data_IF_936071113925
#
_entry.id   IF_936071113925
#
_cell.length_a   1.000
_cell.length_b   1.000
_cell.length_c   1.000
_cell.angle_alpha   90.00
_cell.angle_beta   90.00
_cell.angle_gamma   90.00
#
_symmetry.space_group_name_H-M   'P 1'
#
loop_
_entity.id
_entity.type
_entity.pdbx_description
1 polymer ?
#
# COMPACT_ATOMS: atom_id res chain seq x y z
N UNK A 1 16.49 10.07 7.64
CA UNK A 1 14.81 10.23 8.23
C UNK A 1 13.82 11.27 8.41
N UNK A 2 13.02 11.76 8.46
CA UNK A 2 12.10 12.40 9.22
C UNK A 2 11.42 11.82 10.75
N UNK A 3 11.83 13.07 11.20
CA UNK A 3 11.81 12.34 13.00
C UNK A 3 9.73 12.69 12.99
N UNK A 4 9.60 12.14 14.06
CA UNK A 4 7.98 12.65 14.07
C UNK A 4 8.05 14.03 14.60
N UNK A 5 7.13 14.45 14.86
CA UNK A 5 6.64 16.08 15.59
C UNK A 5 7.15 16.46 17.07
N UNK A 6 6.60 14.77 17.89
CA UNK A 6 7.02 14.74 19.07
C UNK A 6 8.57 15.00 19.34
N UNK A 7 8.99 14.60 18.89
CA UNK A 7 10.78 14.11 18.71
C UNK A 7 11.57 14.92 18.31
N UNK A 8 10.74 15.58 17.26
CA UNK A 8 11.22 16.95 16.49
C UNK A 8 11.00 18.28 17.11
N UNK A 9 9.95 18.37 17.88
CA UNK A 9 9.73 19.26 18.31
C UNK A 9 10.15 19.74 20.41
N UNK A 10 11.07 20.77 20.52
CA UNK A 10 12.25 21.25 21.45
C UNK A 10 11.24 21.61 22.45
N UNK A 11 11.39 21.47 23.59
CA UNK A 11 10.69 22.21 24.81
C UNK A 11 9.95 23.16 24.76
N UNK A 12 10.84 24.14 24.14
CA UNK A 12 10.24 25.80 23.58
C UNK A 12 9.37 25.85 22.33
N UNK A 13 8.86 24.95 22.34
CA UNK A 13 8.28 24.65 20.76
C UNK A 13 8.94 25.02 19.67
N UNK A 14 10.02 24.97 18.98
CA UNK A 14 10.70 25.15 17.88
C UNK A 14 11.01 24.22 17.53
N UNK A 15 11.14 23.29 16.27
CA UNK A 15 11.72 22.41 15.71
C UNK A 15 13.07 22.51 15.37
N UNK A 16 13.78 20.87 16.16
CA UNK A 16 15.42 20.14 15.74
C UNK A 16 15.89 20.53 15.00
N UNK A 17 16.62 21.55 14.42
CA UNK A 17 17.55 21.70 13.31
C UNK A 17 18.77 20.43 13.85
N UNK A 18 18.60 19.11 12.51
CA UNK A 18 19.11 18.61 12.77
C UNK A 18 20.27 17.85 11.64
N UNK A 19 20.03 18.39 10.36
CA UNK A 19 20.49 18.00 9.24
C UNK A 19 20.91 19.78 8.21
N UNK A 20 21.88 19.50 7.68
CA UNK A 20 21.87 20.93 6.43
C UNK A 20 22.22 20.42 4.98
N UNK A 21 21.83 21.14 4.23
CA UNK A 21 22.05 20.69 2.65
C UNK A 21 21.85 22.25 2.31
N UNK A 22 22.29 21.89 0.28
CA UNK A 22 22.45 22.83 -0.23
C UNK A 22 21.30 23.11 -1.05
N UNK A 23 21.04 24.63 -0.89
CA UNK A 23 19.96 25.03 -2.71
C UNK A 23 20.82 25.80 -3.39
N UNK A 24 20.51 25.28 -4.73
CA UNK A 24 21.14 25.63 -6.42
C UNK A 24 20.32 26.65 -6.57
N UNK A 25 20.56 27.51 -7.57
CA UNK A 25 19.71 28.12 -8.40
C UNK A 25 20.41 28.28 -9.81
N UNK A 26 19.57 27.61 -10.58
CA UNK A 26 19.81 27.12 -11.93
C UNK A 26 18.74 27.21 -13.08
N UNK A 27 19.44 28.49 -13.98
CA UNK A 27 18.45 28.70 -14.85
C UNK A 27 16.82 29.41 -14.23
N UNK A 28 16.96 30.04 -13.39
CA UNK A 28 15.95 30.71 -12.79
C UNK A 28 14.91 29.68 -11.36
N UNK A 29 15.10 28.36 -11.90
CA UNK A 29 14.84 27.34 -10.86
C UNK A 29 15.60 26.86 -9.80
N UNK A 30 15.14 26.76 -8.42
CA UNK A 30 15.04 26.02 -7.60
C UNK A 30 15.70 24.60 -7.21
N UNK A 31 16.87 24.01 -7.19
CA UNK A 31 16.86 22.39 -6.81
C UNK A 31 18.23 22.55 -5.80
N UNK A 32 17.90 21.25 -5.14
CA UNK A 32 18.34 20.48 -3.74
C UNK A 32 19.54 19.70 -3.80
N UNK A 33 20.49 19.71 -2.74
CA UNK A 33 21.96 18.67 -2.68
C UNK A 33 22.14 18.19 -1.84
N UNK A 34 21.67 17.18 -1.16
CA UNK A 34 21.94 16.90 0.08
C UNK A 34 22.93 15.48 -0.03
N UNK A 35 23.98 15.77 0.37
CA UNK A 35 25.61 15.05 -0.11
C UNK A 35 25.42 14.15 0.62
N UNK A 36 25.09 14.03 2.32
CA UNK A 36 24.73 12.98 3.37
C UNK A 36 23.62 11.85 2.95
N UNK A 37 22.49 12.34 2.29
CA UNK A 37 21.75 10.78 1.96
C UNK A 37 22.13 10.73 0.27
N UNK A 38 22.59 11.05 -0.07
CA UNK A 38 23.60 10.90 -1.53
C UNK A 38 24.62 10.27 -1.85
N UNK A 39 25.19 10.29 -0.49
CA UNK A 39 26.87 9.33 -0.28
C UNK A 39 26.60 7.87 -0.50
N UNK A 40 26.95 6.96 -1.12
CA UNK A 40 26.98 6.06 -0.90
C UNK A 40 27.67 5.16 0.73
N UNK A 41 28.00 6.00 0.95
CA UNK A 41 28.70 5.55 2.74
C UNK A 41 27.28 6.31 4.06
N UNK A 42 26.70 6.25 3.20
CA UNK A 42 25.35 6.14 3.99
C UNK A 42 24.99 5.00 4.34
N UNK A 43 24.90 4.19 5.91
CA UNK A 43 24.62 2.96 6.22
C UNK A 43 23.28 2.54 5.22
N UNK A 44 22.13 3.38 4.64
CA UNK A 44 20.88 2.66 4.45
C UNK A 44 21.07 2.61 2.52
N UNK A 45 21.83 3.07 2.31
CA UNK A 45 22.28 3.01 0.71
C UNK A 45 23.03 2.43 0.33
N UNK A 46 23.64 0.88 1.21
CA UNK A 46 24.42 -0.08 1.00
C UNK A 46 25.50 -0.14 -0.11
N UNK A 47 26.43 0.79 -0.29
CA UNK A 47 27.20 1.14 -0.94
C UNK A 47 27.26 1.59 -1.70
N UNK A 48 25.60 1.90 -2.60
CA UNK A 48 25.29 2.37 -4.02
C UNK A 48 24.84 4.31 -3.75
N UNK A 49 25.56 5.00 -4.56
CA UNK A 49 25.01 6.49 -4.23
C UNK A 49 23.66 6.72 -4.71
N UNK A 50 22.78 7.55 -4.06
CA UNK A 50 21.18 8.10 -4.18
C UNK A 50 21.25 9.29 -4.76
N UNK A 51 20.86 8.97 -6.22
CA UNK A 51 21.37 9.98 -7.43
C UNK A 51 20.03 11.15 -6.69
N UNK A 52 18.70 10.36 -6.04
CA UNK A 52 17.51 11.21 -5.91
C UNK A 52 17.57 12.90 -4.91
N UNK A 53 18.89 12.52 -4.45
CA UNK A 53 19.39 13.67 -3.70
C UNK A 53 20.40 15.00 -4.07
N UNK A 54 20.48 14.42 -5.29
CA UNK A 54 20.93 15.69 -6.56
C UNK A 54 20.36 15.99 -7.44
N UNK A 55 20.23 17.37 -6.93
CA UNK A 55 19.29 18.03 -7.77
C UNK A 55 18.09 17.77 -7.92
N UNK A 56 17.66 17.72 -6.36
CA UNK A 56 15.76 17.63 -6.01
C UNK A 56 15.31 18.53 -6.20
N UNK A 57 14.47 18.16 -6.87
CA UNK A 57 12.90 19.56 -7.17
C UNK A 57 11.95 19.96 -5.40
N UNK A 58 11.97 21.24 -5.36
CA UNK A 58 11.42 21.48 -4.16
C UNK A 58 9.99 21.23 -3.59
N UNK A 59 9.42 20.47 -4.57
CA UNK A 59 8.10 19.34 -4.40
C UNK A 59 8.36 18.63 -3.54
N UNK A 60 9.53 17.51 -4.21
CA UNK A 60 9.83 16.29 -3.99
C UNK A 60 11.26 16.35 -2.54
N UNK A 61 12.12 17.99 -2.32
CA UNK A 61 12.56 17.85 -1.06
C UNK A 61 11.32 17.88 -0.04
N UNK A 62 10.44 18.90 -0.26
CA UNK A 62 9.88 19.19 0.98
C UNK A 62 9.07 18.11 2.05
N UNK A 63 9.18 16.58 1.42
CA UNK A 63 8.70 15.23 1.94
C UNK A 63 9.65 15.05 3.35
N UNK A 64 10.69 15.01 3.02
CA UNK A 64 11.47 15.11 3.87
C UNK A 64 12.53 15.66 4.70
N UNK A 65 12.60 17.06 4.24
CA UNK A 65 13.17 17.90 4.54
C UNK A 65 12.30 19.43 4.79
N UNK A 66 12.00 19.68 6.40
CA UNK A 66 11.72 21.26 6.45
C UNK A 66 12.62 22.18 6.93
N UNK A 67 12.64 23.03 5.82
CA UNK A 67 13.59 24.24 6.23
C UNK A 67 13.36 25.20 7.28
N UNK A 68 14.42 25.78 8.23
CA UNK A 68 13.86 26.63 9.39
C UNK A 68 13.18 28.03 8.78
N UNK A 69 13.48 28.57 7.62
CA UNK A 69 12.72 29.53 7.05
C UNK A 69 11.76 29.23 5.96
N UNK A 70 10.26 29.65 5.63
CA UNK A 70 9.08 29.15 4.65
C UNK A 70 10.32 29.62 3.19
N UNK A 71 10.52 30.53 3.36
CA UNK A 71 11.26 31.33 2.37
C UNK A 71 12.44 30.39 1.67
N UNK A 72 12.95 29.64 2.51
CA UNK A 72 13.98 28.40 1.89
C UNK A 72 12.96 26.98 1.58
N UNK A 73 12.06 26.58 1.08
CA UNK A 73 11.05 25.63 0.93
C UNK A 73 10.82 26.02 -0.88
N UNK A 74 11.09 27.33 -1.40
CA UNK A 74 11.31 27.54 -2.37
C UNK A 74 9.73 26.75 -3.13
N UNK A 75 8.48 26.94 -2.31
CA UNK A 75 7.26 26.34 -2.82
C UNK A 75 6.33 27.63 -2.97
N UNK A 76 5.44 27.82 -3.73
CA UNK A 76 4.08 28.50 -4.05
C UNK A 76 3.13 27.27 -4.48
N UNK A 77 2.35 27.87 -2.73
CA UNK A 77 2.81 28.98 -1.50
C UNK A 77 4.01 27.72 -0.88
N UNK A 78 4.13 28.50 0.43
CA UNK A 78 5.11 27.28 1.28
C UNK A 78 4.42 26.80 2.09
N UNK A 79 4.50 25.75 2.18
CA UNK A 79 3.50 24.73 3.54
C UNK A 79 4.31 25.32 5.03
N UNK A 80 2.95 24.91 5.74
CA UNK A 80 3.41 25.42 7.40
C UNK A 80 3.73 24.04 7.77
N UNK A 81 4.28 23.69 9.14
CA UNK A 81 4.93 22.96 10.51
C UNK A 81 4.48 21.88 10.27
N UNK A 82 2.62 22.26 10.46
CA UNK A 82 1.57 21.69 10.34
C UNK A 82 1.43 20.32 9.60
N UNK A 83 1.22 21.29 8.23
CA UNK A 83 0.87 20.14 7.02
C UNK A 83 2.39 19.33 6.75
N UNK A 84 3.62 20.07 7.05
CA UNK A 84 4.74 19.19 6.77
C UNK A 84 4.81 17.55 7.80
N UNK A 85 4.25 17.87 9.13
CA UNK A 85 4.42 16.45 10.14
C UNK A 85 2.65 15.57 9.45
N UNK A 86 1.89 16.15 8.90
CA UNK A 86 1.12 15.57 8.41
C UNK A 86 1.68 14.99 6.84
N UNK A 87 2.11 15.30 6.30
CA UNK A 87 2.80 15.01 5.22
C UNK A 87 3.20 12.93 5.20
N UNK A 88 2.94 12.01 4.38
CA UNK A 88 3.26 10.90 4.69
C UNK A 88 4.94 10.72 4.82
N UNK A 89 5.74 9.55 5.47
CA UNK A 89 6.72 9.26 5.26
C UNK A 89 7.16 8.52 3.92
N UNK A 90 8.06 9.46 3.39
CA UNK A 90 8.28 9.35 1.72
C UNK A 90 9.49 8.81 1.93
N UNK A 91 9.95 7.85 1.13
CA UNK A 91 11.56 7.16 0.40
C UNK A 91 11.79 7.72 -0.99
N UNK A 92 12.78 7.31 -1.50
CA UNK A 92 12.89 7.35 -2.49
C UNK A 92 12.47 6.80 -3.63
N UNK A 93 12.01 5.49 -2.92
CA UNK A 93 11.10 4.98 -4.44
C UNK A 93 9.71 5.26 -4.22
N UNK A 94 9.35 6.27 -3.86
CA UNK A 94 7.94 7.09 -3.94
C UNK A 94 7.81 7.71 -5.05
N UNK A 95 9.33 8.87 -4.90
CA UNK A 95 9.58 9.72 -6.59
C UNK A 95 10.16 8.59 -7.61
N UNK A 96 11.10 7.90 -7.40
CA UNK A 96 11.80 6.96 -8.60
C UNK A 96 10.40 6.20 -9.29
N UNK A 97 9.53 5.59 -8.87
CA UNK A 97 8.15 5.05 -9.34
C UNK A 97 6.99 6.21 -9.75
N UNK A 98 7.27 7.05 -9.40
CA UNK A 98 6.06 8.16 -9.79
C UNK A 98 4.88 8.37 -9.16
N UNK A 99 5.08 8.13 -7.97
CA UNK A 99 3.76 7.93 -6.90
C UNK A 99 3.75 9.17 -6.79
N UNK A 100 2.18 9.09 -6.12
CA UNK A 100 1.62 10.70 -5.98
C UNK A 100 0.19 10.19 -5.28
N UNK A 101 -0.31 10.40 -4.12
CA UNK A 101 -1.35 10.87 -3.19
C UNK A 101 -2.23 11.23 -4.16
N UNK A 102 -3.41 10.59 -4.55
CA UNK A 102 -4.38 11.53 -4.80
C UNK A 102 -5.28 11.76 -3.70
N UNK A 103 -5.69 13.18 -3.86
CA UNK A 103 -6.57 13.87 -2.85
C UNK A 103 -6.33 13.46 -1.07
N UNK A 104 -5.17 13.49 -1.02
CA UNK A 104 -4.63 13.22 0.41
C UNK A 104 -5.42 13.82 1.79
N UNK A 105 -6.23 13.74 2.47
CA UNK A 105 -7.03 14.07 3.56
C UNK A 105 -6.54 13.07 4.85
N UNK A 106 -5.48 13.85 5.81
CA UNK A 106 -5.24 13.11 7.17
C UNK A 106 -6.42 12.54 7.67
N UNK A 107 -7.84 13.03 7.16
CA UNK A 107 -8.64 12.63 8.13
C UNK A 107 -9.03 10.61 7.78
N UNK A 108 -8.72 10.67 6.40
CA UNK A 108 -8.58 9.20 6.06
C UNK A 108 -7.71 8.24 7.24
N UNK A 109 -7.13 8.74 7.35
CA UNK A 109 -5.98 8.46 8.22
C UNK A 109 -6.71 7.80 9.86
N UNK A 110 -7.33 8.18 10.38
CA UNK A 110 -8.46 8.10 11.22
C UNK A 110 -9.54 6.88 11.31
N UNK A 111 -9.16 5.94 11.81
CA UNK A 111 -10.50 4.73 12.42
C UNK A 111 -11.75 5.09 12.90
N UNK A 112 -12.67 5.37 12.77
CA UNK A 112 -13.99 5.36 13.05
C UNK A 112 -14.50 4.54 13.03
N UNK A 113 -15.16 3.67 13.98
CA UNK A 113 -16.42 2.69 14.36
C UNK A 113 -17.80 3.69 14.31
N UNK A 114 -19.03 3.35 12.93
CA UNK A 114 -19.75 3.77 12.77
C UNK A 114 -20.60 3.00 12.84
N UNK A 115 -21.69 3.13 13.92
CA UNK A 115 -22.93 2.22 14.02
C UNK A 115 -23.49 1.22 13.50
N UNK A 116 -22.11 0.00 13.51
CA UNK A 116 -22.37 -1.40 12.73
C UNK A 116 -22.08 -1.44 10.68
N UNK A 117 -21.11 -0.55 10.90
CA UNK A 117 -20.29 -0.57 9.82
C UNK A 117 -18.98 -0.54 9.88
N UNK A 118 -18.07 -1.58 9.40
CA UNK A 118 -16.72 -1.91 10.12
C UNK A 118 -15.45 -0.74 9.08
N UNK A 119 -14.67 -0.43 10.51
CA UNK A 119 -13.97 0.94 9.98
C UNK A 119 -12.76 0.37 9.36
N UNK A 120 -12.40 0.90 7.84
CA UNK A 120 -11.07 0.66 7.53
C UNK A 120 -10.72 1.88 6.87
N UNK A 121 -9.45 1.74 7.04
CA UNK A 121 -9.06 3.32 6.28
C UNK A 121 -8.76 2.97 4.93
N UNK A 122 -8.93 4.05 4.16
CA UNK A 122 -8.93 3.89 2.63
C UNK A 122 -7.73 5.19 1.99
N UNK A 123 -6.61 5.09 1.31
CA UNK A 123 -6.27 5.78 0.82
C UNK A 123 -6.19 5.26 -0.57
N UNK A 124 -6.25 6.28 -1.42
CA UNK A 124 -5.76 6.65 -2.83
C UNK A 124 -4.57 7.39 -3.37
N UNK A 125 -4.05 6.68 -4.16
CA UNK A 125 -2.50 7.04 -4.76
C UNK A 125 -3.36 6.74 -5.94
N UNK A 126 -2.33 7.96 -7.28
CA UNK A 126 -1.93 7.77 -8.47
C UNK A 126 -0.87 7.40 -8.40
N UNK A 127 -0.69 6.34 -9.76
CA UNK A 127 0.51 5.31 -10.09
C UNK A 127 0.66 5.43 -11.35
N UNK A 128 2.28 4.95 -11.68
CA UNK A 128 2.59 4.87 -12.85
C UNK A 128 1.78 3.37 -13.30
N UNK A 129 1.77 3.29 -15.05
CA UNK A 129 1.51 2.17 -15.43
C UNK A 129 2.16 0.98 -15.03
N UNK A 130 2.96 1.03 -15.16
CA UNK A 130 4.03 -0.35 -14.59
C UNK A 130 4.32 -0.65 -13.31
N UNK A 131 3.76 -0.05 -12.06
CA UNK A 131 4.30 0.03 -10.89
C UNK A 131 3.36 -1.02 -10.03
N UNK A 132 3.51 -1.91 -9.05
CA UNK A 132 3.02 -2.66 -8.24
C UNK A 132 3.11 -2.22 -7.20
N UNK A 133 1.88 -2.72 -6.29
CA UNK A 133 1.95 -2.52 -4.63
C UNK A 133 2.29 -3.30 -4.12
N UNK A 134 2.73 -3.43 -2.89
CA UNK A 134 2.75 -4.33 -1.96
C UNK A 134 2.52 -3.60 -0.85
N UNK A 135 1.88 -4.15 0.32
CA UNK A 135 1.34 -3.23 1.90
C UNK A 135 1.44 -3.99 2.65
N UNK A 136 1.74 -3.41 3.93
CA UNK A 136 1.73 -4.06 5.36
C UNK A 136 1.86 -3.20 6.37
N UNK A 137 0.67 -3.58 7.61
CA UNK A 137 0.71 -2.94 8.27
C UNK A 137 1.28 -3.11 9.20
N UNK A 138 1.67 -2.73 10.27
CA UNK A 138 2.95 -2.66 11.44
C UNK A 138 2.40 -1.98 12.70
N UNK A 139 2.23 -2.84 13.54
CA UNK A 139 1.88 -2.88 14.89
C UNK A 139 2.99 -2.83 15.79
N UNK A 140 3.21 -2.13 16.83
CA UNK A 140 3.98 -2.24 18.24
C UNK A 140 3.19 -2.49 18.92
N UNK A 141 3.14 -4.03 19.91
CA UNK A 141 2.66 -3.83 21.04
C UNK A 141 3.82 -3.92 22.25
N UNK A 142 3.40 -3.41 23.45
CA UNK A 142 4.21 -3.53 24.65
C UNK A 142 3.89 -4.77 25.35
N UNK A 143 4.57 -5.50 25.49
CA UNK A 143 4.47 -6.95 26.79
C UNK A 143 4.64 -6.64 27.76
N UNK A 144 6.25 -5.82 27.80
CA UNK A 144 6.44 -5.33 29.57
C UNK A 144 7.26 -4.10 29.15
N UNK A 145 7.88 -3.93 29.89
CA UNK A 145 8.89 -2.51 30.03
C UNK A 145 9.85 -2.13 29.23
N UNK A 146 10.60 -3.64 28.85
CA UNK A 146 11.52 -3.99 28.13
C UNK A 146 11.18 -4.73 26.67
N UNK A 147 10.17 -5.38 26.77
CA UNK A 147 9.84 -6.57 25.68
C UNK A 147 8.59 -5.76 24.87
N UNK A 148 9.32 -5.39 23.68
CA UNK A 148 8.16 -5.24 22.45
C UNK A 148 8.25 -6.10 21.55
N UNK A 149 6.56 -6.53 20.87
CA UNK A 149 6.55 -7.27 19.75
C UNK A 149 5.93 -6.33 18.87
N UNK A 150 6.09 -6.93 17.39
CA UNK A 150 5.93 -6.35 15.83
C UNK A 150 4.44 -7.15 15.40
N UNK A 151 3.43 -6.94 15.51
CA UNK A 151 2.74 -7.18 14.84
C UNK A 151 2.44 -6.98 13.05
N UNK A 152 2.79 -7.80 12.40
CA UNK A 152 2.40 -7.94 10.96
C UNK A 152 1.11 -8.30 9.88
N UNK A 153 0.44 -7.15 9.44
CA UNK A 153 -0.90 -7.57 9.31
C UNK A 153 -0.83 -6.99 7.57
N UNK A 154 -1.71 -7.50 6.75
CA UNK A 154 -1.27 -7.42 5.26
C UNK A 154 -2.92 -6.46 5.39
N UNK A 155 -2.55 -5.53 4.37
CA UNK A 155 -3.72 -4.64 3.83
C UNK A 155 -3.95 -5.01 2.09
N UNK A 156 -5.15 -4.26 1.98
CA UNK A 156 -5.65 -4.70 0.57
C UNK A 156 -5.00 -3.32 -0.35
N UNK A 157 -4.50 -3.76 -1.56
CA UNK A 157 -3.66 -2.79 -2.35
C UNK A 157 -4.29 -3.33 -3.54
N UNK A 158 -5.18 -2.53 -4.88
CA UNK A 158 -5.84 -2.69 -5.93
C UNK A 158 -5.88 -1.71 -6.53
N UNK A 159 -5.23 -1.90 -7.78
CA UNK A 159 -5.08 -0.98 -8.66
C UNK A 159 -6.26 -0.83 -9.80
N UNK A 160 -6.94 0.49 -10.09
CA UNK A 160 -7.90 0.33 -11.48
C UNK A 160 -7.46 1.92 -11.96
N UNK A 161 -8.30 1.66 -12.92
CA UNK A 161 -7.78 2.52 -14.35
C UNK A 161 -9.60 3.82 -13.78
N UNK A 162 -8.80 5.33 -13.96
CA UNK A 162 -10.11 6.48 -13.63
C UNK A 162 -9.91 7.06 -14.95
N UNK A 163 -10.92 7.16 -15.99
CA UNK A 163 -10.18 7.47 -17.59
C UNK A 163 -8.57 7.10 -18.34
N UNK A 164 -7.71 7.70 -17.92
CA UNK A 164 -6.43 7.19 -18.27
C UNK A 164 -5.60 7.06 -17.16
N UNK A 165 -5.72 7.61 -15.70
CA UNK A 165 -4.67 7.38 -14.79
C UNK A 165 -5.18 6.04 -14.07
N UNK A 166 -4.07 5.51 -13.75
CA UNK A 166 -3.81 4.62 -12.65
C UNK A 166 -3.84 4.56 -11.54
N UNK A 167 -5.15 4.34 -10.52
CA UNK A 167 -4.75 4.81 -9.24
C UNK A 167 -5.10 3.20 -8.48
N UNK A 168 -4.39 3.02 -7.63
CA UNK A 168 -4.45 2.31 -6.62
C UNK A 168 -5.32 2.73 -5.10
N UNK A 169 -6.04 1.86 -4.61
CA UNK A 169 -6.81 2.03 -3.11
C UNK A 169 -6.14 1.00 -2.92
N UNK A 170 -5.78 1.36 -1.47
CA UNK A 170 -5.01 1.05 -0.07
C UNK A 170 -6.48 0.70 0.53
N UNK A 171 -6.70 -0.43 0.90
CA UNK A 171 -7.40 -0.59 2.09
C UNK A 171 -6.80 -1.21 3.35
N UNK A 172 -6.86 -0.65 4.64
CA UNK A 172 -6.15 -1.32 5.96
C UNK A 172 -7.30 -1.27 7.26
N UNK A 173 -6.67 -2.17 8.08
CA UNK A 173 -7.28 -2.03 9.29
C UNK A 173 -6.69 -2.72 10.29
N UNK A 174 -6.72 -1.98 11.07
CA UNK A 174 -5.08 -2.24 12.81
C UNK A 174 -5.97 -3.92 13.01
N UNK A 175 -4.37 -4.68 13.65
CA UNK A 175 -4.91 -6.13 14.81
C UNK A 175 -5.41 -5.69 15.48
N UNK A 176 -6.37 -6.72 16.18
CA UNK A 176 -6.99 -6.73 17.09
C UNK A 176 -6.44 -5.50 18.18
N UNK A 177 -7.28 -5.36 18.81
CA UNK A 177 -6.94 -4.25 20.23
C UNK A 177 -5.44 -3.49 19.83
N UNK A 178 -5.06 -3.33 19.19
CA UNK A 178 -4.59 -2.03 18.31
C UNK A 178 -5.07 -1.08 18.06
N UNK A 179 -4.53 0.27 18.69
CA UNK A 179 -4.89 1.67 18.26
C UNK A 179 -4.33 2.40 17.49
N UNK A 180 -2.87 2.10 17.24
CA UNK A 180 -2.04 2.95 16.61
C UNK A 180 -1.33 2.02 15.19
N UNK A 181 -0.93 1.72 14.38
CA UNK A 181 -0.06 1.59 13.41
C UNK A 181 0.35 1.80 12.38
N UNK A 182 1.49 1.42 11.78
CA UNK A 182 2.19 2.26 10.67
C UNK A 182 1.65 1.47 9.18
N UNK A 183 1.30 2.13 8.32
CA UNK A 183 0.92 1.52 7.19
C UNK A 183 1.79 1.87 5.85
N UNK A 184 2.72 0.69 5.70
CA UNK A 184 3.49 0.72 4.90
C UNK A 184 3.37 0.36 3.29
N UNK A 185 3.55 1.22 3.00
CA UNK A 185 3.63 1.05 1.13
C UNK A 185 4.74 0.60 0.69
N UNK A 186 5.11 -0.42 -0.34
CA UNK A 186 6.19 -0.58 -1.04
C UNK A 186 5.71 -0.73 -2.16
N UNK A 187 6.39 -0.32 -3.30
CA UNK A 187 6.45 0.06 -4.80
C UNK A 187 7.42 -0.34 -5.50
N UNK A 188 7.27 -0.79 -7.14
CA UNK A 188 8.10 -0.94 -7.85
C UNK A 188 7.80 -1.44 -9.17
N UNK A 189 8.64 -1.95 -10.15
CA UNK A 189 8.34 -2.57 -11.25
C UNK A 189 7.90 -3.87 -11.01
N UNK A 190 6.97 -4.34 -12.11
CA UNK A 190 6.53 -5.59 -12.19
C UNK A 190 7.53 -6.84 -11.88
N UNK A 191 7.29 -7.54 -10.49
CA UNK A 191 8.05 -8.66 -10.52
C UNK A 191 7.86 -9.53 -11.45
N UNK A 192 8.76 -10.22 -12.33
CA UNK A 192 8.58 -10.97 -12.95
C UNK A 192 9.37 -12.33 -11.82
N UNK A 193 8.65 -13.12 -11.49
CA UNK A 193 9.29 -14.34 -11.07
C UNK A 193 10.30 -15.29 -11.85
N UNK A 194 11.53 -15.49 -11.75
CA UNK A 194 12.50 -16.06 -12.76
C UNK A 194 12.99 -17.11 -11.34
N UNK A 195 13.03 -18.54 -11.56
CA UNK A 195 13.79 -19.45 -10.93
C UNK A 195 13.67 -19.97 -9.73
N UNK A 196 13.87 -21.14 -9.86
CA UNK A 196 13.62 -22.11 -8.44
C UNK A 196 12.95 -21.71 -7.44
N UNK A 197 13.30 -20.33 -6.97
CA UNK A 197 13.03 -19.80 -5.63
C UNK A 197 11.93 -18.48 -5.78
N UNK A 198 11.31 -18.19 -6.72
CA UNK A 198 10.90 -17.43 -6.91
C UNK A 198 9.42 -17.32 -6.12
N UNK A 199 8.64 -18.39 -5.08
CA UNK A 199 7.44 -18.35 -4.87
C UNK A 199 8.12 -18.26 -3.10
N UNK A 200 9.39 -17.76 -3.14
CA UNK A 200 9.71 -17.54 -1.65
C UNK A 200 10.21 -16.38 -1.54
N UNK A 201 9.67 -15.24 -2.29
CA UNK A 201 10.30 -13.51 -2.59
C UNK A 201 9.14 -13.33 -1.53
N UNK A 202 9.05 -12.86 -0.52
CA UNK A 202 7.79 -12.07 0.36
C UNK A 202 7.57 -10.90 0.06
N UNK A 203 8.28 -9.88 -0.43
CA UNK A 203 7.96 -8.65 -0.77
C UNK A 203 9.16 -8.30 -1.91
N UNK A 204 9.28 -8.37 -3.36
CA UNK A 204 10.39 -7.95 -4.06
C UNK A 204 10.43 -6.42 -4.38
N UNK A 205 9.56 -5.32 -3.04
CA UNK A 205 9.74 -4.02 -3.51
C UNK A 205 9.91 -3.39 -2.45
N UNK A 206 10.94 -2.44 -2.40
CA UNK A 206 11.20 -0.93 -1.72
C UNK A 206 10.05 -0.83 -1.09
N UNK A 207 10.51 0.18 0.00
CA UNK A 207 9.37 0.61 0.82
C UNK A 207 9.45 2.30 -0.02
N UNK A 208 8.33 2.54 -0.37
CA UNK A 208 7.96 4.12 -1.14
C UNK A 208 7.44 4.88 -0.09
N UNK A 209 6.23 4.53 1.42
CA UNK A 209 6.24 5.46 1.98
C UNK A 209 5.42 4.99 3.07
N UNK A 210 5.05 5.29 3.91
CA UNK A 210 4.43 5.10 5.16
C UNK A 210 3.56 6.09 5.76
N UNK A 211 2.54 5.56 6.26
CA UNK A 211 1.69 6.79 6.81
C UNK A 211 1.12 6.02 8.22
N UNK A 212 0.98 6.78 9.76
CA UNK A 212 0.45 6.65 10.76
C UNK A 212 -0.95 6.14 10.42
N UNK A 213 -1.27 5.09 11.16
CA UNK A 213 -3.11 5.06 10.96
C UNK A 213 -2.92 4.96 12.79
N UNK A 214 -4.37 5.25 12.98
CA UNK A 214 -5.08 5.56 14.52
C UNK A 214 -6.50 4.86 14.34
N UNK A 215 -7.28 4.56 15.52
CA UNK A 215 -7.90 4.25 15.73
C UNK A 215 -8.91 4.56 16.95
N UNK A 216 -9.60 5.29 16.44
CA UNK A 216 -10.73 5.60 17.74
C UNK A 216 -12.54 5.00 17.64
N UNK A 217 -12.45 3.87 18.09
CA UNK A 217 -13.09 3.11 18.28
C UNK A 217 -13.01 1.81 19.45
N UNK A 218 -14.17 0.67 20.00
CA UNK A 218 -14.41 -0.15 20.28
C UNK A 218 -13.74 -1.37 19.84
N UNK A 219 -12.91 -1.96 19.89
CA UNK A 219 -11.98 -3.04 19.69
C UNK A 219 -12.72 -3.77 18.56
N UNK A 220 -12.33 -3.81 17.46
CA UNK A 220 -12.59 -4.81 16.47
C UNK A 220 -12.16 -5.66 16.54
N UNK A 221 -13.28 -7.29 16.10
CA UNK A 221 -13.19 -7.91 15.70
C UNK A 221 -12.08 -8.69 14.56
N UNK A 222 -11.59 -9.70 14.79
CA UNK A 222 -10.61 -9.65 13.78
C UNK A 222 -11.24 -10.02 12.44
N UNK A 223 -10.39 -9.09 11.46
CA UNK A 223 -11.01 -8.75 10.14
C UNK A 223 -9.47 -9.08 9.42
N UNK A 224 -9.53 -9.75 8.15
CA UNK A 224 -8.49 -9.98 7.13
C UNK A 224 -8.90 -9.99 6.03
N UNK A 225 -8.09 -9.41 5.13
CA UNK A 225 -8.56 -8.71 3.43
C UNK A 225 -8.52 -10.31 2.74
N UNK A 226 -9.23 -10.17 1.60
CA UNK A 226 -8.77 -11.31 0.59
C UNK A 226 -7.56 -11.66 0.04
N UNK A 227 -7.18 -12.42 0.18
CA UNK A 227 -5.94 -12.64 -0.14
C UNK A 227 -5.16 -12.99 -1.82
N UNK A 228 -4.89 -12.32 -2.19
CA UNK A 228 -4.18 -11.89 -3.80
C UNK A 228 -2.72 -12.38 -4.09
N UNK A 229 -2.43 -13.29 -5.26
CA UNK A 229 -0.97 -13.58 -6.06
C UNK A 229 -1.37 -12.39 -6.53
N UNK A 230 0.50 -12.76 -7.17
CA UNK A 230 0.76 -12.28 -8.15
C UNK A 230 0.33 -12.63 -9.78
N UNK A 231 -0.54 -12.27 -10.54
CA UNK A 231 -0.88 -12.53 -11.87
C UNK A 231 -0.57 -12.09 -12.70
N UNK A 232 -0.31 -12.49 -14.14
CA UNK A 232 -0.22 -11.62 -15.35
C UNK A 232 -0.98 -10.94 -15.71
N UNK A 233 -2.25 -10.85 -15.18
CA UNK A 233 -3.08 -9.73 -15.45
C UNK A 233 -3.45 -9.09 -13.88
N UNK A 234 -3.80 -8.11 -13.98
CA UNK A 234 -4.21 -7.77 -12.53
C UNK A 234 -5.97 -7.63 -13.09
N UNK A 235 -6.55 -7.75 -11.48
CA UNK A 235 -7.96 -7.95 -11.32
C UNK A 235 -7.94 -6.72 -10.03
N UNK A 236 -8.87 -6.26 -10.35
CA UNK A 236 -9.78 -5.40 -8.82
C UNK A 236 -10.81 -6.36 -8.07
N UNK A 237 -11.39 -7.23 -7.31
CA UNK A 237 -11.76 -7.87 -6.92
C UNK A 237 -12.46 -6.50 -5.85
N UNK A 238 -14.18 -6.85 -6.55
CA UNK A 238 -15.07 -5.79 -5.62
C UNK A 238 -15.36 -6.44 -4.79
N UNK A 239 -15.94 -7.72 -4.84
CA UNK A 239 -16.75 -8.33 -3.54
C UNK A 239 -16.09 -9.96 -3.66
N UNK A 240 -16.36 -11.15 -2.85
CA UNK A 240 -16.11 -9.90 -1.48
C UNK A 240 -14.68 -9.97 -1.16
N UNK A 241 -14.41 -8.65 -0.30
CA UNK A 241 -13.07 -8.29 -0.16
C UNK A 241 -12.89 -8.89 1.18
N UNK A 242 -13.46 -9.55 2.24
CA UNK A 242 -13.21 -10.12 3.65
C UNK A 242 -12.04 -11.61 3.20
N UNK A 243 -11.50 -12.02 3.46
CA UNK A 243 -11.08 -13.50 3.73
C UNK A 243 -11.69 -14.23 4.22
N UNK A 244 -12.30 -14.70 5.29
CA UNK A 244 -13.25 -15.18 5.86
C UNK A 244 -14.77 -15.38 5.06
N UNK A 245 -15.13 -16.34 4.84
CA UNK A 245 -16.36 -16.66 4.37
C UNK A 245 -16.95 -18.15 5.04
N UNK A 246 -17.91 -18.19 5.74
CA UNK A 246 -18.85 -19.19 6.46
C UNK A 246 -19.66 -20.42 5.57
N UNK A 247 -19.67 -21.43 6.10
CA UNK A 247 -20.36 -22.15 5.90
C UNK A 247 -21.85 -21.82 5.59
N UNK A 248 -22.38 -22.58 4.17
CA UNK A 248 -23.84 -22.14 3.48
C UNK A 248 -24.49 -20.99 3.64
N UNK A 249 -23.38 -20.18 3.63
CA UNK A 249 -24.01 -18.71 2.67
C UNK A 249 -23.58 -18.32 1.65
N UNK A 250 -24.68 -18.03 1.23
CA UNK A 250 -24.71 -17.36 -0.71
C UNK A 250 -22.97 -15.59 -0.72
N UNK A 251 -22.16 -16.27 -1.74
CA UNK A 251 -21.34 -14.73 -1.87
C UNK A 251 -21.72 -14.69 -3.67
N UNK A 252 -21.62 -13.15 -3.89
CA UNK A 252 -21.28 -13.26 -5.11
C UNK A 252 -19.95 -12.64 -5.45
N UNK A 253 -18.89 -13.27 -5.86
CA UNK A 253 -17.89 -13.08 -6.16
C UNK A 253 -17.93 -12.24 -7.91
N UNK A 254 -17.71 -10.66 -7.28
CA UNK A 254 -17.54 -10.17 -8.38
C UNK A 254 -16.20 -9.69 -8.32
N UNK A 255 -15.21 -8.87 -10.12
CA UNK A 255 -14.90 -8.45 -9.79
C UNK A 255 -14.05 -8.01 -11.52
N UNK A 256 -13.51 -6.96 -11.69
CA UNK A 256 -12.81 -6.40 -12.72
C UNK A 256 -11.05 -6.57 -13.75
N UNK A 257 -11.48 -6.88 -14.69
CA UNK A 257 -9.91 -6.75 -15.22
C UNK A 257 -9.42 -5.28 -15.80
N UNK A 258 -8.33 -4.95 -15.04
CA UNK A 258 -7.43 -3.76 -15.24
C UNK A 258 -7.19 -3.87 -17.24
N UNK A 259 -7.29 -4.61 -17.85
CA UNK A 259 -6.64 -5.06 -19.52
C UNK A 259 -6.58 -6.08 -19.84
N UNK A 260 -6.24 -6.62 -21.02
CA UNK A 260 -5.69 -7.95 -21.23
C UNK A 260 -6.51 -8.82 -22.08
N UNK A 261 -6.47 -9.72 -22.61
CA UNK A 261 -7.19 -11.01 -23.11
C UNK A 261 -8.29 -11.34 -21.73
N UNK A 262 -9.75 -11.79 -22.39
CA UNK A 262 -10.67 -12.62 -21.77
C UNK A 262 -9.57 -14.03 -20.93
N UNK A 263 -10.00 -13.87 -19.80
CA UNK A 263 -9.15 -15.21 -18.76
C UNK A 263 -10.56 -16.17 -18.60
N UNK A 264 -10.69 -17.38 -18.75
CA UNK A 264 -11.62 -18.28 -18.27
C UNK A 264 -11.62 -18.39 -16.68
N UNK A 265 -12.12 -17.81 -16.30
CA UNK A 265 -12.23 -17.57 -14.21
C UNK A 265 -13.32 -18.58 -13.40
N UNK A 266 -13.18 -19.56 -12.96
CA UNK A 266 -13.62 -20.26 -12.05
C UNK A 266 -13.25 -19.98 -10.06
N UNK A 267 -14.15 -20.10 -9.90
CA UNK A 267 -13.65 -20.29 -8.24
C UNK A 267 -13.66 -21.52 -8.17
N UNK A 268 -12.61 -22.61 -7.05
CA UNK A 268 -12.00 -23.96 -7.11
C UNK A 268 -12.92 -24.01 -5.47
N UNK A 269 -13.20 -25.03 -5.22
CA UNK A 269 -13.74 -25.18 -4.48
C UNK A 269 -12.62 -26.27 -3.32
N UNK A 270 -12.53 -26.39 -1.94
CA UNK A 270 -11.40 -27.32 -1.06
C UNK A 270 -11.51 -28.98 -1.96
N UNK A 271 -12.63 -29.21 -2.35
CA UNK A 271 -12.83 -30.74 -2.91
C UNK A 271 -12.42 -30.94 -4.02
N UNK A 272 -12.12 -29.78 -4.64
CA UNK A 272 -11.60 -29.26 -6.10
C UNK A 272 -12.67 -29.12 -7.13
N UNK A 273 -13.86 -28.71 -6.65
CA UNK A 273 -15.35 -28.42 -7.55
C UNK A 273 -15.36 -27.20 -8.29
N UNK A 274 -14.82 -27.04 -9.54
CA UNK A 274 -15.13 -25.43 -10.06
C UNK A 274 -16.75 -24.88 -10.73
N UNK A 275 -16.49 -23.60 -9.83
CA UNK A 275 -17.84 -22.74 -10.76
C UNK A 275 -17.62 -21.37 -11.11
N UNK A 276 -17.61 -21.30 -12.56
CA UNK A 276 -16.93 -20.62 -13.55
C UNK A 276 -18.14 -19.27 -13.39
N UNK A 277 -16.82 -18.44 -13.01
CA UNK A 277 -17.25 -16.83 -13.62
C UNK A 277 -18.00 -16.44 -14.76
N UNK A 278 -18.94 -15.56 -14.89
CA UNK A 278 -19.66 -15.13 -16.06
C UNK A 278 -18.90 -13.96 -16.60
N UNK A 279 -18.02 -13.85 -17.33
CA UNK A 279 -18.09 -12.35 -18.35
C UNK A 279 -18.30 -11.85 -18.66
N UNK A 280 -18.57 -10.60 -18.79
CA UNK A 280 -19.09 -9.10 -19.29
C UNK A 280 -18.39 -8.82 -20.14
N UNK A 281 -18.02 -8.45 -21.16
CA UNK A 281 -17.01 -7.80 -22.42
C UNK A 281 -17.10 -6.05 -22.50
N UNK A 282 -18.52 -6.07 -21.52
CA UNK A 282 -18.52 -4.10 -21.72
C UNK A 282 -18.07 -3.41 -20.50
N UNK A 283 -18.08 -3.91 -19.37
CA UNK A 283 -17.31 -3.46 -18.32
C UNK A 283 -16.08 -4.31 -17.71
N UNK A 284 -15.75 -5.61 -18.67
CA UNK A 284 -14.45 -6.12 -18.46
C UNK A 284 -14.13 -6.59 -17.01
N UNK A 285 -16.10 -7.35 -16.80
CA UNK A 285 -16.03 -8.08 -15.33
C UNK A 285 -16.31 -9.35 -15.65
N UNK A 286 -16.43 -9.69 -14.66
CA UNK A 286 -17.12 -10.94 -13.62
C UNK A 286 -17.53 -11.66 -12.57
N UNK A 287 -18.94 -12.04 -12.78
CA UNK A 287 -19.61 -12.35 -11.95
C UNK A 287 -19.93 -13.86 -11.63
N UNK A 288 -19.94 -14.04 -10.69
CA UNK A 288 -20.47 -15.73 -9.89
C UNK A 288 -21.01 -15.68 -8.62
N UNK A 289 -21.87 -16.12 -8.65
CA UNK A 289 -23.06 -16.88 -7.32
C UNK A 289 -22.80 -18.15 -7.08
N UNK A 290 -22.33 -18.04 -5.63
CA UNK A 290 -21.41 -19.31 -5.48
C UNK A 290 -22.31 -19.57 -3.69
N UNK A 291 -22.89 -20.68 -3.01
CA UNK A 291 -23.25 -21.09 -1.67
C UNK A 291 -22.09 -21.65 -1.83
N UNK A 292 -21.61 -21.44 -0.34
CA UNK A 292 -19.91 -22.17 0.01
C UNK A 292 -20.30 -23.19 0.84
N UNK A 293 -20.82 -24.17 0.62
CA UNK A 293 -21.00 -25.61 1.15
C UNK A 293 -19.33 -26.51 1.67
N UNK A 294 -18.60 -25.95 1.75
CA UNK A 294 -17.11 -26.75 1.73
C UNK A 294 -16.44 -25.96 3.28
N UNK A 295 -15.62 -26.35 3.92
CA UNK A 295 -14.72 -25.82 4.89
C UNK A 295 -13.56 -25.70 4.18
N UNK A 296 -12.30 -24.93 4.61
CA UNK A 296 -11.18 -24.71 3.59
C UNK A 296 -11.15 -23.81 2.71
N UNK A 297 -10.22 -23.73 1.87
CA UNK A 297 -9.15 -22.88 1.37
C UNK A 297 -10.10 -22.90 -0.50
N UNK A 298 -11.27 -21.43 -0.48
CA UNK A 298 -11.17 -21.19 -1.42
C UNK A 298 -10.48 -20.69 -2.67
N UNK A 299 -10.22 -20.88 -3.96
CA UNK A 299 -9.11 -20.26 -4.70
C UNK A 299 -10.05 -19.81 -6.26
N UNK A 300 -10.15 -18.10 -5.98
CA UNK A 300 -10.20 -17.69 -7.58
C UNK A 300 -8.88 -18.28 -8.39
N UNK A 301 -9.18 -18.70 -9.46
CA UNK A 301 -8.32 -19.40 -10.31
C UNK A 301 -8.50 -19.26 -12.01
N UNK A 302 -7.46 -18.76 -12.28
CA UNK A 302 -7.38 -18.56 -14.50
C UNK A 302 -7.25 -20.03 -15.14
N UNK A 303 -7.66 -20.19 -15.61
CA UNK A 303 -7.86 -21.83 -16.67
C UNK A 303 -7.03 -21.14 -17.51
N UNK A 304 -5.58 -22.38 -17.74
CA UNK A 304 -4.99 -21.72 -18.79
C UNK A 304 -5.56 -22.86 -19.98
N UNK A 305 -5.32 -21.61 -21.26
CA UNK A 305 -5.93 -23.00 -22.20
C UNK A 305 -4.66 -23.69 -22.87
N UNK A 306 -5.37 -25.09 -22.78
CA UNK A 306 -4.68 -26.17 -23.88
C UNK A 306 -3.51 -26.76 -22.57
N UNK A 307 -3.16 -26.90 -21.56
CA UNK A 307 -2.34 -27.01 -21.08
C UNK A 307 -3.21 -27.92 -19.51
N UNK A 308 -4.20 -28.05 -19.31
CA UNK A 308 -5.41 -28.50 -18.24
C UNK A 308 -4.88 -27.81 -16.96
N UNK A 309 -4.00 -26.63 -16.87
CA UNK A 309 -3.15 -26.33 -15.75
C UNK A 309 -4.13 -24.63 -14.95
N UNK A 310 -4.39 -24.32 -13.84
CA UNK A 310 -4.63 -23.26 -13.43
C UNK A 310 -3.74 -22.97 -12.57
N UNK A 311 -4.02 -21.31 -12.24
CA UNK A 311 -3.00 -20.25 -11.47
C UNK A 311 -4.15 -19.72 -10.52
N UNK A 312 -4.11 -19.53 -9.41
CA UNK A 312 -4.12 -18.79 -8.47
C UNK A 312 -4.03 -17.35 -8.47
N UNK A 313 -5.52 -16.52 -8.35
CA UNK A 313 -5.45 -15.06 -8.64
C UNK A 313 -5.91 -14.77 -7.03
N UNK A 314 -6.66 -15.02 -6.45
CA UNK A 314 -6.71 -14.89 -5.06
C UNK A 314 -7.03 -15.78 -4.19
N UNK A 315 -7.74 -16.03 -2.62
CA UNK A 315 -7.95 -17.23 -2.02
C UNK A 315 -8.45 -16.50 -0.90
N UNK A 316 -9.70 -16.88 -0.16
CA UNK A 316 -10.14 -17.05 0.76
C UNK A 316 -10.10 -18.16 1.92
N UNK A 317 -10.93 -18.06 2.84
CA UNK A 317 -10.81 -19.35 3.76
C UNK A 317 -12.55 -19.66 4.70
N UNK A 318 -13.37 -20.50 3.98
CA UNK A 318 -14.29 -21.13 4.97
C UNK A 318 -14.03 -21.94 6.48
N UNK A 319 -14.51 -20.87 7.30
CA UNK A 319 -14.00 -21.28 8.88
C UNK A 319 -15.37 -21.73 9.28
N UNK A 320 -15.29 -23.09 10.24
CA UNK A 320 -16.42 -23.16 10.63
C UNK A 320 -17.02 -22.40 12.06
#
# INVERSE_FOLDING_TARGET
>A
ARDSQEIATLPNGKIKKNHAWCAVKIEGEYRFVDCYLASQFQPINEGIAEDHWFMTRPLEMIYTHLPASKAYQFLDPPIDSEIYFALPYVCVPYFQNNLYLAKFDSSNLELVDDQGKRSYSKCEGKIARLIHINTKIETRISLSDEKRLTITKKALAQCMYIGNTRICRVKAVLPPDCRVGWLKIYAGPRYVASGPNADKVINPYQLAFTYKLTHSGETSYPFEFVQKYHTPQEFYIQEPQCYNLFPLQTYTFKLFSLGGRNQKLALRSPGGRMYKLLYYPQDLSYDGTVTVSEVGIWNLVSLQQNTGGWHSIASWECTA
#
